data_IF_351663325550
#
_entry.id   IF_351663325550
#
_cell.length_a   1.000
_cell.length_b   1.000
_cell.length_c   1.000
_cell.angle_alpha   90.00
_cell.angle_beta   90.00
_cell.angle_gamma   90.00
#
_symmetry.space_group_name_H-M   'P 1'
#
loop_
_entity.id
_entity.type
_entity.pdbx_description
1 polymer ?
#
# COMPACT_ATOMS: atom_id res chain seq x y z
N UNK A 1 7.46 23.62 22.49
CA UNK A 1 6.65 22.98 21.73
C UNK A 1 5.78 23.61 20.97
N UNK A 2 4.97 24.18 20.89
CA UNK A 2 4.21 24.55 19.59
C UNK A 2 4.62 25.87 18.76
N UNK A 3 6.09 26.39 19.08
CA UNK A 3 7.03 27.39 17.76
C UNK A 3 7.56 25.67 16.32
N UNK A 4 8.01 24.57 17.51
CA UNK A 4 8.66 23.42 17.26
C UNK A 4 7.54 22.69 16.16
N UNK A 5 5.82 22.60 16.96
CA UNK A 5 4.87 21.95 16.24
C UNK A 5 4.65 22.30 14.82
N UNK A 6 4.26 24.01 14.79
CA UNK A 6 3.43 24.88 13.86
C UNK A 6 4.78 24.53 12.87
N UNK A 7 6.39 24.28 12.84
CA UNK A 7 7.16 24.33 11.75
C UNK A 7 6.97 22.91 11.07
N UNK A 8 6.56 21.98 11.61
CA UNK A 8 6.19 21.02 11.01
C UNK A 8 5.07 20.86 10.51
N UNK A 9 4.28 21.09 11.48
CA UNK A 9 2.63 20.95 10.73
C UNK A 9 2.41 22.03 9.48
N UNK A 10 2.87 23.17 9.27
CA UNK A 10 2.90 24.13 7.87
C UNK A 10 4.01 23.62 6.90
N UNK A 11 4.61 22.48 7.29
CA UNK A 11 5.43 21.82 6.40
C UNK A 11 5.38 20.28 5.62
N UNK A 12 3.86 20.29 6.74
CA UNK A 12 3.38 19.14 5.96
C UNK A 12 2.19 18.90 5.30
N UNK A 13 1.20 20.27 5.85
CA UNK A 13 0.01 20.46 5.64
C UNK A 13 0.20 21.97 4.61
N UNK A 14 0.60 22.38 4.42
CA UNK A 14 1.07 23.96 3.68
C UNK A 14 1.23 24.94 4.39
N UNK A 15 1.68 25.87 4.16
CA UNK A 15 2.04 27.14 4.61
C UNK A 15 0.59 27.99 5.57
N UNK A 16 -0.34 28.10 4.79
CA UNK A 16 -1.33 28.57 5.25
C UNK A 16 -2.34 27.43 5.52
N UNK A 17 -1.99 26.15 5.60
CA UNK A 17 -2.81 24.90 5.51
C UNK A 17 -3.58 24.73 5.07
N UNK A 18 -3.35 25.04 3.80
CA UNK A 18 -4.88 24.39 2.48
C UNK A 18 -4.75 23.37 2.16
N UNK A 19 -4.01 22.45 2.80
CA UNK A 19 -4.48 20.85 2.34
C UNK A 19 -5.25 20.41 3.49
N UNK A 20 -5.80 21.27 5.13
CA UNK A 20 -6.64 20.66 5.43
C UNK A 20 -8.15 21.06 5.23
N UNK A 21 -8.15 21.93 4.83
CA UNK A 21 -9.34 22.59 4.21
C UNK A 21 -9.97 21.73 3.20
N UNK A 22 -8.60 21.76 1.64
CA UNK A 22 -9.32 20.86 0.36
C UNK A 22 -9.59 19.30 1.26
N UNK A 23 -8.62 18.46 2.04
CA UNK A 23 -9.26 17.11 2.41
C UNK A 23 -10.63 17.52 3.11
N UNK A 24 -10.94 18.44 3.53
CA UNK A 24 -12.32 18.51 4.82
C UNK A 24 -13.45 18.83 3.31
N UNK A 25 -13.42 19.40 2.46
CA UNK A 25 -14.39 19.48 1.86
C UNK A 25 -14.55 18.16 0.60
N UNK A 26 -13.16 17.27 0.41
CA UNK A 26 -13.02 16.19 0.16
C UNK A 26 -14.20 15.21 0.62
N UNK A 27 -13.56 15.19 2.12
CA UNK A 27 -13.80 13.74 3.14
C UNK A 27 -15.65 14.32 3.43
N UNK A 28 -16.46 15.37 2.86
CA UNK A 28 -17.94 15.78 2.57
C UNK A 28 -18.47 15.61 1.92
N UNK A 29 -17.30 15.91 0.51
CA UNK A 29 -18.45 15.79 -0.54
C UNK A 29 -18.20 13.82 -0.77
N UNK A 30 -16.91 12.97 -0.30
CA UNK A 30 -17.29 11.00 -0.73
C UNK A 30 -18.09 11.35 0.51
N UNK A 31 -18.58 11.52 2.33
CA UNK A 31 -19.30 11.25 2.58
C UNK A 31 -20.71 11.34 2.10
N UNK A 32 -21.41 12.44 1.77
CA UNK A 32 -22.67 12.48 1.08
C UNK A 32 -22.85 11.57 -0.08
N UNK A 33 -21.57 11.59 -0.89
CA UNK A 33 -22.16 11.02 -2.49
C UNK A 33 -21.97 9.33 -1.64
N UNK A 34 -21.34 8.50 -0.49
CA UNK A 34 -22.09 7.45 -0.34
C UNK A 34 -22.62 6.81 0.67
N UNK A 35 -22.85 8.21 1.14
CA UNK A 35 -24.00 7.88 2.24
C UNK A 35 -25.87 7.99 1.21
N UNK A 36 -25.60 8.37 0.64
CA UNK A 36 -26.87 8.53 -0.43
C UNK A 36 -27.01 6.97 -1.15
N UNK A 37 -25.90 5.98 -1.21
CA UNK A 37 -26.43 4.85 -1.43
C UNK A 37 -27.57 3.71 -0.57
N UNK A 38 -27.45 4.20 0.44
CA UNK A 38 -28.91 3.30 1.41
C UNK A 38 -27.80 2.07 1.91
N UNK A 39 -26.50 1.64 2.15
CA UNK A 39 -26.38 0.53 2.02
C UNK A 39 -25.57 0.37 3.24
N UNK A 40 -26.18 -0.37 4.27
CA UNK A 40 -25.94 -0.24 5.61
C UNK A 40 -24.69 -1.95 5.81
N UNK A 41 -23.65 -1.92 6.32
CA UNK A 41 -22.85 -3.32 6.66
C UNK A 41 -22.66 -2.85 8.17
N UNK A 42 -23.24 -4.46 9.12
CA UNK A 42 -22.92 -4.47 10.16
C UNK A 42 -21.44 -4.64 10.48
N UNK A 43 -20.78 -3.19 10.92
CA UNK A 43 -19.26 -3.28 10.40
C UNK A 43 -18.87 -3.65 12.53
N UNK A 44 -18.05 -4.66 13.13
CA UNK A 44 -17.92 -5.16 14.47
C UNK A 44 -16.97 -3.86 15.19
N UNK A 45 -16.58 -3.46 16.02
CA UNK A 45 -16.01 -2.35 16.45
C UNK A 45 -14.31 -2.81 16.30
N UNK A 46 -14.38 -4.08 16.98
CA UNK A 46 -13.00 -4.93 16.60
C UNK A 46 -12.69 -4.86 15.21
N UNK A 47 -13.25 -5.04 14.29
CA UNK A 47 -12.61 -4.77 12.79
C UNK A 47 -12.26 -3.33 12.60
N UNK A 48 -13.22 -2.51 13.18
CA UNK A 48 -13.01 -1.07 12.61
C UNK A 48 -11.79 -0.31 13.84
N UNK A 49 -11.53 -0.85 14.96
CA UNK A 49 -10.20 -0.89 15.80
C UNK A 49 -8.83 -1.53 14.69
N UNK A 50 -8.82 -2.93 14.69
CA UNK A 50 -8.21 -3.25 13.42
C UNK A 50 -7.63 -2.41 12.40
N UNK A 51 -8.48 -2.10 11.62
CA UNK A 51 -8.63 -1.41 10.32
C UNK A 51 -7.74 -0.10 10.79
N UNK A 52 -8.36 0.65 11.63
CA UNK A 52 -7.46 1.87 11.66
C UNK A 52 -6.20 1.81 12.07
N UNK A 53 -5.86 0.55 13.19
CA UNK A 53 -4.41 0.33 13.62
C UNK A 53 -3.43 0.09 12.76
N UNK A 54 -3.77 -1.02 11.41
CA UNK A 54 -2.93 -1.27 11.13
C UNK A 54 -2.67 -0.32 9.71
N UNK A 55 -3.41 0.15 9.03
CA UNK A 55 -3.28 1.55 8.53
C UNK A 55 -3.00 2.60 8.75
N UNK A 56 -3.12 3.19 10.03
CA UNK A 56 -2.64 4.51 10.88
C UNK A 56 -0.84 3.84 10.48
N UNK A 57 -0.78 2.65 11.28
CA UNK A 57 0.86 2.19 11.48
C UNK A 57 1.53 1.78 10.18
N UNK A 58 1.03 1.44 8.96
CA UNK A 58 1.49 1.74 7.78
C UNK A 58 1.62 3.00 7.38
N UNK A 59 1.02 3.96 7.33
CA UNK A 59 1.12 4.70 6.40
C UNK A 59 2.11 6.21 7.47
N UNK A 60 2.15 6.29 8.95
CA UNK A 60 3.21 6.91 9.56
C UNK A 60 4.17 6.12 9.33
N UNK A 61 4.58 4.79 9.81
CA UNK A 61 5.75 4.26 9.30
C UNK A 61 6.54 4.26 7.27
N UNK A 62 5.70 4.38 6.41
CA UNK A 62 6.23 4.79 5.46
C UNK A 62 6.16 6.74 5.10
N UNK A 63 5.95 7.11 5.99
CA UNK A 63 5.78 8.78 6.00
C UNK A 63 7.39 8.66 6.37
N UNK A 64 7.40 8.19 7.39
CA UNK A 64 8.64 8.49 8.69
C UNK A 64 9.98 7.83 7.53
N UNK A 65 9.77 6.69 6.57
CA UNK A 65 10.90 6.01 5.41
C UNK A 65 10.85 7.06 4.30
N UNK A 66 10.16 7.88 4.33
CA UNK A 66 10.72 8.83 3.08
C UNK A 66 11.64 9.38 2.82
N UNK A 67 12.03 9.78 1.89
CA UNK A 67 13.37 10.76 1.64
C UNK A 67 12.92 12.02 1.17
N UNK A 68 11.75 12.60 1.62
CA UNK A 68 11.42 14.31 1.12
C UNK A 68 11.32 14.38 2.61
N UNK A 69 10.83 13.56 4.02
CA UNK A 69 10.69 13.34 5.69
C UNK A 69 12.16 13.79 5.43
N UNK A 70 13.63 12.98 5.22
CA UNK A 70 14.71 13.21 5.46
C UNK A 70 15.45 14.15 5.20
N UNK A 71 14.93 15.26 4.24
CA UNK A 71 15.24 16.41 3.76
C UNK A 71 14.65 17.63 4.66
N UNK A 72 13.63 16.87 5.01
CA UNK A 72 12.68 18.04 6.20
C UNK A 72 13.14 17.92 7.06
N UNK A 73 14.08 16.97 8.18
CA UNK A 73 14.47 16.86 9.57
C UNK A 73 15.81 17.15 9.08
N UNK A 74 16.13 17.43 8.00
CA UNK A 74 17.93 17.74 8.42
C UNK A 74 17.89 19.56 8.53
N UNK A 75 16.83 19.98 7.88
CA UNK A 75 16.80 21.28 8.06
C UNK A 75 16.44 21.56 9.96
N UNK A 76 15.62 20.74 10.77
CA UNK A 76 14.75 20.91 11.82
C UNK A 76 16.44 20.75 12.90
N UNK A 77 17.16 19.59 12.58
CA UNK A 77 18.00 18.89 13.18
C UNK A 77 19.34 20.64 13.16
N UNK A 78 19.27 21.33 12.62
CA UNK A 78 20.09 22.60 12.33
C UNK A 78 20.04 23.28 13.37
N UNK A 79 18.67 23.45 14.28
CA UNK A 79 17.77 24.51 15.27
C UNK A 79 18.51 24.18 16.43
N UNK A 80 18.65 24.87 17.78
CA UNK A 80 18.62 23.86 19.04
C UNK A 80 17.52 23.58 19.58
N UNK A 81 17.27 22.10 19.87
CA UNK A 81 16.17 21.67 20.40
C UNK A 81 16.09 20.82 21.14
N UNK A 82 15.41 20.46 22.62
CA UNK A 82 14.86 19.34 23.18
C UNK A 82 14.98 18.01 22.83
N UNK A 83 15.27 17.34 22.44
CA UNK A 83 15.17 15.73 22.44
C UNK A 83 13.07 15.26 22.53
N UNK A 84 13.00 15.48 23.76
CA UNK A 84 11.80 14.90 23.83
C UNK A 84 10.35 15.56 23.61
N UNK A 85 10.78 16.87 23.62
CA UNK A 85 10.37 17.96 23.37
C UNK A 85 9.52 18.04 21.42
N UNK A 86 11.28 18.06 20.89
CA UNK A 86 10.85 17.91 19.39
C UNK A 86 10.41 16.21 19.25
N UNK A 87 10.73 15.29 19.52
CA UNK A 87 9.79 13.83 19.24
C UNK A 87 7.79 14.15 19.40
N UNK A 88 7.97 14.60 20.72
CA UNK A 88 6.27 15.14 20.65
C UNK A 88 6.00 15.46 20.09
N UNK A 89 6.74 17.25 19.54
CA UNK A 89 6.01 17.95 18.40
C UNK A 89 6.19 17.41 17.07
N UNK A 90 6.69 16.29 16.71
CA UNK A 90 7.09 15.90 15.80
C UNK A 90 5.79 14.89 15.37
N UNK A 91 5.86 13.95 16.45
CA UNK A 91 4.97 12.64 16.38
C UNK A 91 3.70 13.63 15.98
N UNK A 92 3.54 14.87 16.85
CA UNK A 92 1.80 15.37 16.67
C UNK A 92 1.78 15.51 15.27
N UNK A 93 2.52 16.62 14.56
CA UNK A 93 2.64 16.83 13.89
C UNK A 93 2.47 15.66 12.41
N UNK A 94 2.92 14.87 12.00
CA UNK A 94 2.61 13.66 11.69
C UNK A 94 2.33 12.54 11.79
N UNK A 95 1.10 12.53 12.78
CA UNK A 95 -0.03 12.17 13.54
C UNK A 95 -1.17 13.31 12.92
N UNK A 96 -1.44 14.20 12.90
CA UNK A 96 -2.14 15.35 12.48
C UNK A 96 -1.89 15.44 11.38
N UNK A 97 -1.13 15.25 10.33
CA UNK A 97 -1.32 15.28 8.87
C UNK A 97 -2.02 13.78 8.58
N UNK A 98 -1.07 12.59 9.28
CA UNK A 98 -1.71 11.48 9.09
C UNK A 98 -2.86 11.42 9.04
N UNK A 99 -3.85 12.05 10.08
CA UNK A 99 -5.52 12.04 10.14
C UNK A 99 -6.04 12.35 9.33
N UNK A 100 -5.61 14.04 8.80
CA UNK A 100 -6.27 14.62 8.56
C UNK A 100 -6.49 14.05 6.48
N UNK A 101 -5.26 12.98 5.97
CA UNK A 101 -4.94 13.06 4.65
C UNK A 101 -5.11 11.87 4.15
N UNK A 102 -5.39 11.03 5.53
CA UNK A 102 -5.04 9.56 5.15
C UNK A 102 -6.55 8.41 5.71
N UNK A 103 -6.26 8.83 7.07
CA UNK A 103 -7.03 7.89 8.36
C UNK A 103 -8.37 8.09 8.36
N UNK A 104 -8.62 9.62 8.07
CA UNK A 104 -10.23 10.35 8.06
C UNK A 104 -10.96 9.25 6.90
N UNK A 105 -10.35 9.36 5.68
CA UNK A 105 -10.80 8.41 4.64
C UNK A 105 -11.50 7.34 4.97
N UNK A 106 -11.38 6.31 6.01
CA UNK A 106 -11.13 5.03 6.09
C UNK A 106 -12.37 5.50 7.34
N UNK A 107 -12.46 6.62 8.37
CA UNK A 107 -13.30 7.00 8.99
C UNK A 107 -14.73 7.33 8.49
N UNK A 108 -14.12 7.94 6.99
CA UNK A 108 -15.58 8.45 6.55
C UNK A 108 -16.34 7.83 5.84
N UNK A 109 -15.51 6.61 5.60
CA UNK A 109 -15.74 4.90 4.91
C UNK A 109 -16.74 4.42 6.01
N UNK A 110 -16.47 4.18 6.93
CA UNK A 110 -16.96 3.65 8.12
C UNK A 110 -18.08 4.38 8.38
N UNK A 111 -18.71 5.70 8.51
CA UNK A 111 -19.74 6.63 9.14
C UNK A 111 -20.59 6.56 8.06
N UNK A 112 -20.04 6.13 6.73
CA UNK A 112 -21.45 5.91 5.51
C UNK A 112 -22.00 4.68 5.15
N UNK A 113 -21.02 3.56 6.05
CA UNK A 113 -21.84 2.26 5.82
C UNK A 113 -21.88 1.68 6.65
N UNK A 114 -21.45 2.01 8.02
CA UNK A 114 -21.81 1.56 9.50
C UNK A 114 -22.10 2.30 10.33
N UNK A 115 -23.18 1.99 11.67
CA UNK A 115 -23.51 2.81 12.97
C UNK A 115 -22.71 2.63 13.88
N UNK A 116 -22.76 4.26 13.67
CA UNK A 116 -21.54 4.91 14.78
C UNK A 116 -22.28 5.13 16.27
N UNK A 117 -21.42 4.26 16.97
CA UNK A 117 -21.87 4.48 18.71
C UNK A 117 -20.84 5.25 19.39
N UNK A 118 -21.40 5.83 20.07
CA UNK A 118 -20.68 6.47 21.14
C UNK A 118 -19.11 5.94 21.31
N UNK A 119 -19.10 4.33 21.79
CA UNK A 119 -17.55 3.92 22.16
C UNK A 119 -16.56 3.80 20.54
N UNK A 120 -17.09 4.10 19.04
CA UNK A 120 -16.53 4.36 18.51
C UNK A 120 -15.21 5.53 18.33
N UNK A 121 -15.98 6.66 19.30
CA UNK A 121 -15.75 7.87 19.16
C UNK A 121 -13.40 7.38 19.67
N UNK A 122 -13.77 7.43 21.19
CA UNK A 122 -12.75 6.62 22.15
C UNK A 122 -11.89 5.12 21.23
N UNK A 123 -12.57 4.24 20.62
CA UNK A 123 -11.68 3.44 20.37
C UNK A 123 -10.89 3.63 19.12
N UNK A 124 -11.46 4.73 17.98
CA UNK A 124 -10.61 5.45 16.62
C UNK A 124 -9.39 5.90 17.65
N UNK A 125 -9.61 6.92 18.86
CA UNK A 125 -8.52 7.68 19.05
C UNK A 125 -7.20 7.10 19.77
N UNK A 126 -7.95 5.63 20.50
CA UNK A 126 -7.24 4.75 21.13
C UNK A 126 -6.00 4.60 19.88
N UNK A 127 -6.86 3.46 19.04
CA UNK A 127 -6.13 2.66 18.29
C UNK A 127 -5.56 3.59 16.84
N UNK A 128 -5.93 4.86 16.64
CA UNK A 128 -4.74 5.66 15.97
C UNK A 128 -3.92 6.35 16.61
N UNK A 129 -4.01 6.93 17.64
CA UNK A 129 -2.67 7.30 18.62
C UNK A 129 -1.43 6.22 18.68
N UNK A 130 -2.20 5.23 19.48
CA UNK A 130 -1.07 3.81 19.78
C UNK A 130 -0.68 3.22 18.27
N UNK A 131 -1.16 2.94 17.20
CA UNK A 131 -0.53 2.88 15.82
C UNK A 131 0.46 4.10 15.56
N UNK A 132 0.44 4.98 15.74
CA UNK A 132 1.36 6.18 15.66
C UNK A 132 2.42 5.87 16.25
N UNK A 133 2.02 5.48 17.16
CA UNK A 133 3.19 5.86 18.09
C UNK A 133 4.15 4.61 17.89
N UNK A 134 3.11 3.58 17.64
CA UNK A 134 4.37 2.30 17.66
C UNK A 134 4.88 2.78 16.37
N UNK A 135 4.63 2.62 15.31
CA UNK A 135 5.34 3.06 13.98
C UNK A 135 6.60 3.88 14.00
N UNK A 136 6.46 5.32 15.02
CA UNK A 136 7.54 5.70 15.77
C UNK A 136 8.71 5.26 16.24
N UNK A 137 8.03 4.25 17.38
CA UNK A 137 9.09 3.53 18.24
C UNK A 137 9.87 2.55 17.20
N UNK A 138 9.03 1.95 16.46
CA UNK A 138 9.41 0.65 15.85
C UNK A 138 10.65 0.89 14.70
N UNK A 139 10.28 2.38 13.85
CA UNK A 139 10.95 2.97 13.13
C UNK A 139 12.42 3.68 13.52
N UNK A 140 12.39 4.11 14.79
CA UNK A 140 13.59 4.28 15.34
C UNK A 140 14.36 3.49 16.28
N UNK A 141 13.90 1.82 16.75
CA UNK A 141 14.73 1.04 16.75
C UNK A 141 14.91 0.19 15.59
N UNK A 142 14.36 0.36 14.53
CA UNK A 142 15.20 -0.05 13.36
C UNK A 142 16.38 0.47 12.81
N UNK A 143 16.23 1.89 13.20
CA UNK A 143 17.82 2.55 12.43
C UNK A 143 18.75 2.75 13.70
N UNK A 144 18.32 2.16 15.00
CA UNK A 144 19.34 2.25 15.91
C UNK A 144 19.85 0.89 15.94
N UNK A 145 19.20 -0.20 14.64
CA UNK A 145 20.22 -1.27 14.71
C UNK A 145 19.35 -2.96 16.00
N UNK A 146 18.43 -1.99 16.70
CA UNK A 146 17.75 -2.82 17.42
C UNK A 146 16.56 -3.85 16.81
N UNK A 147 16.72 -4.65 15.84
CA UNK A 147 15.92 -5.44 15.34
C UNK A 147 14.70 -6.38 15.80
N UNK A 148 15.28 -7.10 17.47
CA UNK A 148 14.74 -7.87 18.33
C UNK A 148 13.71 -6.62 19.04
N UNK A 149 13.98 -5.61 19.49
CA UNK A 149 13.16 -4.71 20.09
C UNK A 149 12.12 -4.10 19.39
N UNK A 150 12.65 -4.00 18.05
CA UNK A 150 11.70 -3.76 16.73
C UNK A 150 10.47 -4.55 16.90
N UNK A 151 10.87 -5.45 16.62
CA UNK A 151 9.98 -7.21 16.36
C UNK A 151 8.94 -7.33 17.32
N UNK A 152 9.67 -7.61 18.76
CA UNK A 152 8.83 -7.39 19.69
C UNK A 152 7.47 -6.41 19.94
N UNK A 153 7.77 -5.10 19.53
CA UNK A 153 7.09 -4.42 19.53
C UNK A 153 5.95 -4.35 18.14
N UNK A 154 6.29 -4.50 17.16
CA UNK A 154 5.25 -5.39 16.17
C UNK A 154 4.81 -6.42 16.72
N UNK A 155 4.85 -7.51 17.36
CA UNK A 155 3.91 -8.53 18.17
C UNK A 155 3.25 -8.30 18.91
N UNK A 156 3.79 -7.39 19.97
CA UNK A 156 2.68 -7.05 21.20
C UNK A 156 1.83 -5.92 20.38
N UNK A 157 2.16 -5.66 19.22
CA UNK A 157 0.61 -4.72 18.49
C UNK A 157 -0.06 -5.67 18.32
N UNK A 158 0.40 -6.18 17.61
CA UNK A 158 -0.83 -7.25 16.78
C UNK A 158 -1.29 -8.40 17.63
N UNK A 159 -0.49 -8.63 18.86
CA UNK A 159 -1.26 -9.51 19.99
C UNK A 159 -2.56 -8.90 20.35
N UNK A 160 -2.09 -7.14 20.52
CA UNK A 160 -3.60 -6.56 21.21
C UNK A 160 -4.70 -6.68 20.04
N UNK A 161 -4.07 -6.36 18.75
CA UNK A 161 -5.32 -6.19 17.82
C UNK A 161 -5.94 -7.89 17.57
N UNK A 162 -5.70 -8.92 18.42
CA UNK A 162 -6.15 -9.95 18.13
C UNK A 162 -6.79 -10.35 19.51
N UNK A 163 -6.95 -9.37 20.69
CA UNK A 163 -7.84 -9.93 22.01
C UNK A 163 -9.37 -9.93 21.28
N UNK A 164 -10.37 -10.93 21.91
CA UNK A 164 -11.35 -10.66 20.84
C UNK A 164 -12.10 -9.93 21.86
N UNK A 165 -12.27 -9.18 23.09
CA UNK A 165 -13.02 -8.50 23.53
C UNK A 165 -12.66 -6.94 23.42
N UNK A 166 -13.56 -5.92 23.78
CA UNK A 166 -13.62 -4.51 23.05
C UNK A 166 -12.87 -3.96 24.31
N UNK A 167 -13.47 -4.43 25.36
CA UNK A 167 -13.00 -3.49 27.02
C UNK A 167 -11.64 -4.26 26.98
N UNK A 168 -11.56 -4.99 27.34
CA UNK A 168 -9.40 -5.43 27.38
C UNK A 168 -8.48 -4.94 26.52
N UNK A 169 -9.23 -4.84 24.86
CA UNK A 169 -8.39 -4.19 23.98
C UNK A 169 -8.08 -2.55 24.25
N UNK A 170 -9.10 -2.20 24.29
CA UNK A 170 -9.05 -0.25 24.40
C UNK A 170 -8.02 -0.23 25.57
N UNK A 171 -8.08 -1.14 27.13
CA UNK A 171 -7.60 -0.94 28.24
C UNK A 171 -5.76 -1.46 27.77
N UNK A 172 -5.81 -2.23 27.34
CA UNK A 172 -4.11 -2.62 26.39
C UNK A 172 -3.92 -1.26 25.41
N UNK A 173 -4.74 -0.67 24.77
CA UNK A 173 -4.41 0.11 23.83
C UNK A 173 -4.03 1.12 24.43
N UNK A 174 -4.80 1.95 26.04
CA UNK A 174 -4.70 2.97 26.68
C UNK A 174 -3.06 2.27 27.43
N UNK A 175 -3.07 1.31 28.07
CA UNK A 175 -1.53 0.87 29.09
C UNK A 175 -0.49 1.47 27.50
N UNK A 176 -0.57 0.44 26.55
CA UNK A 176 0.49 0.95 25.46
C UNK A 176 1.05 2.28 25.19
N UNK A 177 -0.30 3.57 25.03
CA UNK A 177 0.22 4.54 24.49
C UNK A 177 0.53 5.11 25.76
N UNK A 178 0.36 4.99 26.92
CA UNK A 178 1.30 5.34 28.00
C UNK A 178 2.88 4.89 28.07
N UNK A 179 3.18 3.89 28.21
CA UNK A 179 4.39 3.36 27.84
C UNK A 179 5.24 4.14 26.74
N UNK A 180 4.69 3.71 25.62
CA UNK A 180 4.80 4.06 24.47
C UNK A 180 5.42 5.42 24.27
N UNK A 181 4.47 6.64 24.91
CA UNK A 181 4.59 8.16 24.88
C UNK A 181 6.38 8.13 25.63
N UNK A 182 6.07 7.43 26.97
CA UNK A 182 7.36 7.25 28.10
C UNK A 182 8.92 6.75 26.76
N UNK A 183 8.65 5.84 26.43
CA UNK A 183 9.74 5.51 25.45
C UNK A 183 10.28 6.72 24.62
N UNK A 184 9.02 6.94 23.58
CA UNK A 184 9.38 8.06 22.87
C UNK A 184 9.85 10.00 22.96
N UNK A 185 9.59 9.53 24.26
CA UNK A 185 9.98 11.18 25.15
C UNK A 185 11.52 11.23 25.07
N UNK A 186 11.93 9.29 25.75
CA UNK A 186 13.42 8.82 26.02
C UNK A 186 14.49 9.29 24.87
N UNK A 187 13.66 8.70 23.59
CA UNK A 187 14.48 8.42 22.34
C UNK A 187 15.29 9.43 21.39
N UNK A 188 16.43 9.25 21.14
CA UNK A 188 17.25 10.26 20.40
C UNK A 188 16.76 10.24 19.60
N UNK A 189 16.59 12.19 19.02
CA UNK A 189 15.49 12.16 17.73
C UNK A 189 16.52 12.36 16.39
N UNK A 190 17.67 12.04 17.05
CA UNK A 190 18.79 11.34 15.46
C UNK A 190 18.24 10.23 14.89
N UNK A 191 17.96 9.31 16.09
CA UNK A 191 17.34 8.17 14.78
C UNK A 191 15.80 7.75 14.28
N UNK A 192 15.82 9.27 13.90
CA UNK A 192 14.33 9.66 12.78
C UNK A 192 15.24 10.08 11.65
N UNK A 193 16.45 10.23 11.67
CA UNK A 193 17.14 10.27 10.59
C UNK A 193 17.73 9.08 10.26
N UNK A 194 17.57 8.93 8.71
CA UNK A 194 18.36 7.43 7.99
C UNK A 194 19.38 8.11 6.80
N UNK A 195 20.67 8.08 7.46
CA UNK A 195 21.49 8.17 6.40
C UNK A 195 21.79 7.23 5.23
N UNK A 196 21.46 7.70 4.67
CA UNK A 196 21.46 6.63 2.98
C UNK A 196 22.92 6.48 2.17
N UNK A 197 23.52 6.00 2.93
CA UNK A 197 24.83 6.16 1.84
C UNK A 197 24.84 5.04 1.13
N UNK A 198 24.40 5.72 -0.47
CA UNK A 198 24.20 4.72 -1.45
C UNK A 198 25.56 3.67 -1.10
N UNK A 199 24.89 2.64 -1.23
CA UNK A 199 25.87 1.90 -1.53
C UNK A 199 26.48 0.96 -2.95
N UNK A 200 26.88 1.99 -3.55
CA UNK A 200 27.55 1.59 -5.13
C UNK A 200 27.29 0.52 -5.15
N UNK A 201 26.57 0.01 -5.84
CA UNK A 201 26.19 -1.82 -6.44
C UNK A 201 27.43 -1.91 -7.64
N UNK A 202 28.82 -2.55 -7.44
CA UNK A 202 29.46 -2.95 -8.01
C UNK A 202 29.21 -3.56 -9.68
N UNK A 203 29.32 -3.21 -10.57
CA UNK A 203 29.18 -3.51 -11.72
C UNK A 203 29.38 -5.16 -12.00
N UNK A 204 28.64 -6.35 -11.82
CA UNK A 204 29.22 -7.70 -12.20
C UNK A 204 28.88 -7.68 -13.40
N UNK A 205 30.05 -8.48 -13.87
CA UNK A 205 30.12 -8.97 -15.44
C UNK A 205 28.62 -9.53 -16.39
N UNK A 206 29.16 -9.13 -17.51
CA UNK A 206 27.82 -9.41 -18.68
C UNK A 206 28.14 -10.81 -18.83
N UNK A 207 27.04 -12.07 -18.51
CA UNK A 207 27.12 -13.51 -19.19
C UNK A 207 25.61 -13.39 -19.47
N UNK A 208 25.17 -13.67 -20.67
CA UNK A 208 23.91 -13.94 -20.94
C UNK A 208 22.65 -12.72 -20.18
N UNK A 209 22.36 -11.73 -21.20
CA UNK A 209 21.15 -10.80 -20.50
C UNK A 209 19.98 -10.99 -20.32
N UNK A 210 19.08 -11.94 -19.53
CA UNK A 210 17.32 -11.84 -20.40
C UNK A 210 16.86 -10.90 -19.98
N UNK A 211 15.89 -10.11 -20.16
CA UNK A 211 14.98 -9.14 -19.87
C UNK A 211 14.77 -9.37 -18.59
N UNK A 212 14.58 -10.31 -17.99
CA UNK A 212 13.93 -10.99 -16.31
C UNK A 212 14.93 -10.42 -15.62
N UNK A 213 16.33 -11.38 -15.89
CA UNK A 213 17.09 -10.84 -15.11
C UNK A 213 17.99 -9.26 -14.64
N UNK A 214 17.60 -8.51 -15.84
CA UNK A 214 17.51 -7.41 -15.40
C UNK A 214 16.30 -6.73 -14.74
N UNK A 215 15.10 -7.00 -15.00
CA UNK A 215 13.65 -6.63 -13.84
C UNK A 215 13.90 -7.35 -12.27
N UNK A 216 14.91 -8.25 -11.96
CA UNK A 216 15.44 -8.78 -10.86
C UNK A 216 16.27 -8.07 -10.50
N UNK A 217 17.19 -7.79 -11.25
CA UNK A 217 18.43 -6.86 -10.31
C UNK A 217 17.75 -5.40 -10.34
N UNK A 218 17.31 -4.93 -10.96
CA UNK A 218 15.99 -3.47 -10.95
C UNK A 218 15.80 -3.58 -9.60
N UNK A 219 14.75 -4.41 -9.58
CA UNK A 219 13.75 -4.47 -8.55
C UNK A 219 14.67 -4.59 -7.10
N UNK A 220 16.29 -5.59 -6.94
CA UNK A 220 16.86 -5.47 -5.62
C UNK A 220 17.68 -4.28 -5.74
N UNK A 221 17.84 -3.78 -6.86
CA UNK A 221 18.47 -2.60 -6.44
C UNK A 221 17.77 -1.36 -6.12
N UNK A 222 16.40 -0.97 -6.22
CA UNK A 222 15.63 -0.19 -5.67
C UNK A 222 14.28 -0.66 -5.06
N UNK A 223 14.83 -1.24 -3.51
CA UNK A 223 14.23 -1.33 -2.66
C UNK A 223 13.11 -0.71 -2.26
N UNK A 224 12.79 0.31 -2.58
CA UNK A 224 11.25 1.31 -2.63
C UNK A 224 10.38 0.42 -3.64
N UNK A 225 10.52 -0.97 -4.58
CA UNK A 225 9.86 -1.24 -5.28
C UNK A 225 8.96 -2.31 -4.50
N UNK A 226 10.50 -3.14 -3.75
CA UNK A 226 10.08 -4.55 -2.85
C UNK A 226 9.66 -4.17 -1.36
N UNK A 227 9.90 -2.97 -0.85
CA UNK A 227 8.65 -2.46 0.44
C UNK A 227 7.49 -2.98 0.13
N UNK A 228 7.41 -2.16 -1.52
CA UNK A 228 5.32 -2.17 -1.37
C UNK A 228 5.06 -3.45 -1.95
N UNK A 229 5.44 -3.77 -2.57
CA UNK A 229 5.15 -5.51 -2.88
C UNK A 229 4.94 -6.11 -1.10
N UNK A 230 5.94 -6.19 -0.64
CA UNK A 230 5.91 -6.68 1.05
C UNK A 230 4.71 -6.43 1.58
N UNK A 231 4.53 -4.79 1.14
CA UNK A 231 3.33 -3.84 2.04
C UNK A 231 2.03 -4.76 1.11
N UNK A 232 1.83 -4.61 0.18
CA UNK A 232 0.93 -5.35 0.00
C UNK A 232 0.52 -6.87 0.06
N UNK A 233 1.10 -8.01 0.56
CA UNK A 233 1.40 -8.60 0.82
C UNK A 233 0.51 -8.88 2.09
N UNK A 234 1.59 -8.10 3.21
CA UNK A 234 0.84 -7.56 4.26
C UNK A 234 -0.92 -7.48 4.46
N UNK A 235 -0.46 -6.54 3.54
CA UNK A 235 -2.51 -6.44 3.08
C UNK A 235 -3.39 -7.05 2.66
N UNK A 236 -2.77 -8.28 1.83
CA UNK A 236 -3.84 -9.30 1.63
C UNK A 236 -3.72 -10.00 2.55
N UNK A 237 -3.02 -10.44 3.69
CA UNK A 237 -3.49 -11.02 4.93
C UNK A 237 -4.37 -10.51 5.68
N UNK A 238 -3.98 -9.35 5.75
CA UNK A 238 -5.40 -8.36 6.62
C UNK A 238 -6.61 -8.36 6.14
N UNK A 239 -6.31 -8.18 4.67
CA UNK A 239 -7.92 -7.95 3.73
C UNK A 239 -8.76 -9.08 4.37
N UNK A 240 -7.92 -10.44 4.07
CA UNK A 240 -8.73 -11.65 4.40
C UNK A 240 -9.05 -12.09 5.86
N UNK A 241 -8.48 -11.29 6.67
CA UNK A 241 -8.91 -11.31 7.65
C UNK A 241 -10.06 -10.48 8.06
N UNK A 242 -10.46 -9.34 7.51
CA UNK A 242 -10.92 -7.93 7.90
C UNK A 242 -12.33 -8.75 7.07
N UNK A 243 -12.30 -9.27 6.05
CA UNK A 243 -13.46 -9.80 5.13
C UNK A 243 -14.30 -11.03 6.08
N UNK A 244 -13.51 -11.50 6.55
CA UNK A 244 -14.01 -12.93 7.50
C UNK A 244 -15.11 -11.82 8.42
N UNK A 245 -14.38 -10.95 9.37
CA UNK A 245 -14.98 -10.68 10.49
C UNK A 245 -16.15 -9.45 9.76
N UNK A 246 -16.32 -9.38 8.97
CA UNK A 246 -17.61 -8.54 8.03
C UNK A 246 -18.79 -9.07 7.52
N UNK A 247 -18.57 -10.56 7.82
CA UNK A 247 -19.20 -11.74 6.63
C UNK A 247 -19.58 -11.44 5.14
N UNK A 248 -18.45 -10.75 4.42
CA UNK A 248 -18.36 -10.25 3.32
C UNK A 248 -17.81 -11.71 2.02
N UNK A 249 -18.23 -13.12 2.51
CA UNK A 249 -17.43 -13.97 1.74
C UNK A 249 -17.55 -13.94 0.27
N UNK A 250 -18.72 -13.10 -0.35
CA UNK A 250 -18.73 -13.20 -1.62
C UNK A 250 -18.38 -11.70 -2.40
N UNK A 251 -17.64 -11.28 -1.39
CA UNK A 251 -16.18 -10.25 -2.20
C UNK A 251 -15.14 -10.33 -2.53
N UNK A 252 -15.17 -11.76 -2.44
CA UNK A 252 -13.82 -12.13 -2.69
C UNK A 252 -12.69 -11.88 -4.17
N UNK A 253 -13.36 -11.69 -5.48
CA UNK A 253 -13.17 -11.34 -6.09
C UNK A 253 -12.54 -9.86 -6.21
N UNK A 254 -13.14 -8.65 -5.17
CA UNK A 254 -12.73 -7.69 -5.58
C UNK A 254 -11.53 -7.20 -4.30
N UNK A 255 -11.19 -8.36 -3.59
CA UNK A 255 -10.35 -8.89 -3.35
C UNK A 255 -8.84 -8.79 -4.13
N UNK A 256 -9.06 -9.55 -5.38
CA UNK A 256 -7.84 -10.00 -6.12
C UNK A 256 -7.70 -8.60 -7.04
N UNK A 257 -8.72 -7.89 -7.19
CA UNK A 257 -8.91 -6.36 -7.98
C UNK A 257 -8.31 -5.45 -6.95
N UNK A 258 -8.17 -5.09 -5.68
CA UNK A 258 -8.19 -4.42 -4.60
C UNK A 258 -6.47 -4.69 -4.73
N UNK A 259 -5.71 -6.16 -4.42
CA UNK A 259 -4.70 -6.40 -4.38
C UNK A 259 -3.85 -6.51 -6.05
N UNK A 260 -4.39 -5.96 -7.07
CA UNK A 260 -4.02 -5.48 -8.38
C UNK A 260 -3.10 -4.28 -8.23
N UNK A 261 -3.36 -3.31 -7.11
CA UNK A 261 -2.78 -2.01 -6.87
C UNK A 261 -1.36 -1.85 -6.91
N UNK A 262 -0.13 -3.15 -7.29
CA UNK A 262 1.19 -3.29 -7.88
C UNK A 262 1.91 -2.63 -8.50
N UNK A 263 1.53 -0.79 -8.11
CA UNK A 263 1.83 0.23 -9.28
C UNK A 263 3.22 -0.08 -9.13
N UNK A 264 4.13 0.10 -8.25
CA UNK A 264 5.62 0.87 -8.60
C UNK A 264 5.76 -1.01 -9.93
N UNK A 265 5.11 -2.07 -9.79
CA UNK A 265 5.89 -2.79 -10.72
C UNK A 265 4.96 -2.56 -11.93
N UNK A 266 3.34 -1.71 -11.96
CA UNK A 266 2.66 -1.53 -13.17
C UNK A 266 3.32 -0.27 -13.68
N UNK A 267 4.13 0.11 -13.52
CA UNK A 267 5.48 1.56 -13.66
C UNK A 267 6.51 0.97 -14.25
N UNK A 268 7.19 -0.07 -14.52
CA UNK A 268 8.51 -0.75 -13.95
C UNK A 268 8.99 -0.19 -15.45
N UNK A 269 8.72 -0.07 -16.61
CA UNK A 269 8.83 0.58 -18.11
C UNK A 269 9.04 2.21 -18.04
N UNK A 270 7.87 2.61 -17.47
CA UNK A 270 8.10 4.09 -17.28
C UNK A 270 8.67 5.09 -16.53
N UNK A 271 9.25 3.85 -15.33
CA UNK A 271 10.24 4.79 -14.23
C UNK A 271 11.71 4.45 -14.83
N UNK A 272 12.16 3.83 -15.68
CA UNK A 272 13.15 4.10 -16.87
C UNK A 272 13.29 4.63 -18.33
N UNK A 273 13.44 6.13 -18.06
CA UNK A 273 13.49 7.50 -19.26
C UNK A 273 14.31 6.90 -20.41
N UNK A 274 15.08 6.15 -20.51
CA UNK A 274 15.67 5.38 -21.95
C UNK A 274 15.81 4.03 -22.00
N UNK A 275 14.88 3.45 -21.35
CA UNK A 275 14.59 1.59 -21.16
C UNK A 275 13.47 1.33 -22.32
N UNK A 276 12.50 1.98 -22.36
CA UNK A 276 11.35 2.16 -23.29
C UNK A 276 11.77 2.22 -24.66
N UNK A 277 13.08 3.66 -25.13
CA UNK A 277 13.57 3.78 -26.13
C UNK A 277 14.34 2.96 -26.39
N UNK A 278 15.18 2.72 -25.63
CA UNK A 278 15.85 0.98 -26.33
C UNK A 278 15.06 -0.27 -26.64
N UNK A 279 14.23 -0.41 -25.56
CA UNK A 279 13.06 -1.47 -26.04
C UNK A 279 12.53 -1.42 -27.43
N UNK A 280 12.28 0.11 -27.95
CA UNK A 280 11.75 -0.05 -29.11
C UNK A 280 12.66 0.07 -30.13
N UNK A 281 13.96 0.01 -29.95
CA UNK A 281 14.86 -0.20 -30.81
C UNK A 281 15.40 -1.93 -31.60
N UNK A 282 15.51 -2.73 -30.30
CA UNK A 282 15.24 -4.38 -30.63
C UNK A 282 14.59 -4.58 -31.74
N UNK A 283 14.76 -5.45 -31.76
CA UNK A 283 14.23 -6.49 -33.29
C UNK A 283 13.72 -7.48 -31.98
N UNK A 284 12.07 -7.93 -32.21
CA UNK A 284 11.30 -8.99 -31.51
C UNK A 284 10.93 -8.68 -29.53
N UNK A 285 10.97 -7.25 -29.92
CA UNK A 285 10.28 -6.22 -28.52
C UNK A 285 9.39 -7.22 -27.83
N UNK A 286 8.38 -7.90 -28.41
CA UNK A 286 7.26 -8.45 -27.59
C UNK A 286 7.74 -9.62 -27.26
N UNK A 287 8.64 -10.53 -27.91
CA UNK A 287 9.27 -11.88 -26.81
C UNK A 287 10.22 -11.60 -26.01
N UNK A 288 11.00 -10.53 -26.25
CA UNK A 288 12.52 -10.24 -25.50
C UNK A 288 11.98 -9.51 -24.53
N UNK A 289 11.13 -8.81 -24.47
CA UNK A 289 10.71 -7.63 -23.16
C UNK A 289 9.14 -7.78 -22.76
N UNK A 290 7.96 -7.29 -23.78
CA UNK A 290 6.95 -7.52 -23.43
C UNK A 290 6.08 -8.58 -22.68
N UNK A 291 6.41 -9.86 -23.33
CA UNK A 291 6.10 -11.44 -23.00
C UNK A 291 6.81 -11.71 -21.32
N UNK A 292 8.16 -11.44 -21.32
CA UNK A 292 8.64 -11.66 -20.28
C UNK A 292 8.60 -10.78 -18.78
N UNK A 293 7.94 -9.28 -19.53
CA UNK A 293 7.84 -7.98 -18.78
C UNK A 293 6.28 -9.00 -17.80
N UNK A 294 5.57 -9.24 -18.99
CA UNK A 294 3.96 -9.60 -18.58
C UNK A 294 4.30 -10.88 -17.97
N UNK A 295 4.42 -11.90 -18.01
CA UNK A 295 5.04 -13.05 -17.11
C UNK A 295 5.73 -12.96 -15.77
N UNK A 296 6.28 -11.68 -15.34
CA UNK A 296 6.73 -11.38 -14.21
C UNK A 296 5.65 -10.75 -12.99
N UNK A 297 5.20 -9.80 -14.07
CA UNK A 297 3.68 -9.04 -13.11
C UNK A 297 2.75 -10.49 -13.19
N UNK A 298 2.40 -11.26 -14.20
CA UNK A 298 1.72 -12.53 -13.48
C UNK A 298 2.12 -13.16 -12.27
N UNK A 299 3.22 -13.15 -12.25
CA UNK A 299 3.39 -13.75 -11.20
C UNK A 299 3.72 -13.28 -9.63
N UNK A 300 4.06 -11.95 -9.92
CA UNK A 300 3.88 -11.65 -8.59
C UNK A 300 2.61 -11.29 -8.20
N UNK A 301 1.74 -10.96 -9.25
CA UNK A 301 -0.02 -11.21 -8.92
C UNK A 301 -0.51 -12.69 -8.11
N UNK A 302 -0.11 -13.60 -8.92
CA UNK A 302 -0.21 -14.86 -8.26
C UNK A 302 0.05 -15.36 -6.96
N UNK A 303 1.25 -14.80 -6.70
CA UNK A 303 2.17 -14.38 -5.52
C UNK A 303 1.36 -14.19 -4.20
N UNK A 304 1.02 -12.95 -5.00
CA UNK A 304 0.17 -12.31 -3.90
C UNK A 304 -1.42 -12.64 -3.27
N UNK A 305 -1.86 -13.04 -4.21
CA UNK A 305 -3.37 -13.94 -4.64
C UNK A 305 -2.88 -15.14 -3.45
N UNK A 306 -2.44 -15.72 -3.83
CA UNK A 306 -1.78 -17.25 -2.95
C UNK A 306 -1.73 -17.21 -1.44
N UNK A 307 -0.89 -15.84 -1.47
CA UNK A 307 -1.12 -15.30 0.19
C UNK A 307 -1.96 -15.03 0.64
N UNK A 308 -3.18 -13.99 0.45
CA UNK A 308 -4.69 -14.09 0.23
C UNK A 308 -5.55 -15.00 0.49
N UNK A 309 -5.30 -16.10 -0.37
CA UNK A 309 -5.74 -17.23 -0.13
C UNK A 309 -5.92 -18.35 0.88
N UNK A 310 -4.25 -18.31 1.36
CA UNK A 310 -3.77 -19.13 2.16
C UNK A 310 -4.38 -18.53 3.29
N UNK A 311 -4.18 -16.85 3.63
CA UNK A 311 -4.80 -16.01 4.71
C UNK A 311 -6.34 -16.86 4.78
N UNK A 312 -7.33 -16.55 3.81
CA UNK A 312 -8.52 -16.90 3.94
C UNK A 312 -8.47 -18.42 4.24
N UNK A 313 -8.02 -19.55 3.77
CA UNK A 313 -8.00 -20.62 4.22
C UNK A 313 -7.91 -21.02 5.59
N UNK A 314 -6.67 -20.21 6.16
CA UNK A 314 -6.69 -20.15 7.77
C UNK A 314 -7.63 -19.28 8.50
N UNK A 315 -8.34 -18.76 7.64
CA UNK A 315 -9.24 -17.98 8.75
C UNK A 315 -10.74 -18.55 8.60
N UNK A 316 -11.41 -19.01 7.28
CA UNK A 316 -12.18 -19.72 6.84
C UNK A 316 -12.68 -21.25 6.95
N UNK A 317 -11.74 -21.71 7.13
CA UNK A 317 -11.25 -23.15 6.86
C UNK A 317 -11.31 -23.73 5.25
N UNK A 318 -12.08 -23.08 4.85
CA UNK A 318 -12.25 -23.31 3.22
C UNK A 318 -12.12 -22.18 2.19
N UNK A 319 -11.80 -22.71 0.67
CA UNK A 319 -11.57 -22.00 -0.26
C UNK A 319 -12.65 -22.72 -1.21
N UNK A 320 -13.34 -22.19 -1.81
CA UNK A 320 -14.06 -22.84 -3.23
C UNK A 320 -13.07 -23.02 -4.16
N UNK A 321 -13.03 -23.37 -5.50
CA UNK A 321 -12.07 -24.39 -6.69
C UNK A 321 -12.71 -23.31 -7.08
N UNK A 322 -13.60 -22.45 -8.03
CA UNK A 322 -14.04 -21.77 -8.72
C UNK A 322 -12.83 -20.17 -8.04
N UNK A 323 -12.45 -20.05 -7.01
CA UNK A 323 -11.55 -18.89 -6.77
C UNK A 323 -10.39 -18.77 -6.71
N UNK A 324 -9.97 -19.93 -6.99
CA UNK A 324 -8.57 -20.26 -7.46
C UNK A 324 -8.56 -19.69 -9.05
N UNK A 325 -9.56 -20.43 -9.91
CA UNK A 325 -9.61 -20.21 -11.01
C UNK A 325 -9.91 -18.93 -11.33
N UNK A 326 -10.39 -17.83 -10.84
CA UNK A 326 -10.71 -16.34 -10.68
C UNK A 326 -9.50 -15.78 -10.34
N UNK A 327 -8.55 -16.47 -9.35
CA UNK A 327 -7.36 -15.97 -8.92
C UNK A 327 -6.56 -16.04 -10.14
N UNK A 328 -6.43 -17.07 -10.98
CA UNK A 328 -5.64 -17.40 -12.47
C UNK A 328 -5.82 -16.20 -13.25
N UNK A 329 -7.53 -16.09 -13.52
CA UNK A 329 -7.88 -15.29 -14.99
C UNK A 329 -7.58 -13.66 -13.93
N UNK A 330 -7.94 -13.38 -12.85
CA UNK A 330 -7.63 -12.27 -12.86
C UNK A 330 -5.87 -11.51 -12.86
N UNK A 331 -5.34 -12.41 -12.36
CA UNK A 331 -3.73 -12.01 -12.33
C UNK A 331 -3.35 -11.86 -13.73
N UNK A 332 -3.73 -12.73 -14.76
CA UNK A 332 -3.73 -12.92 -16.30
C UNK A 332 -3.92 -11.26 -16.62
N UNK A 333 -4.97 -11.10 -16.29
CA UNK A 333 -6.01 -10.29 -16.75
C UNK A 333 -5.16 -8.87 -16.71
N UNK A 334 -4.88 -8.46 -15.32
CA UNK A 334 -4.41 -7.52 -14.76
C UNK A 334 -2.65 -7.44 -15.32
N UNK A 335 -2.03 -8.29 -15.78
CA UNK A 335 -0.35 -8.41 -16.29
C UNK A 335 -0.93 -8.03 -17.75
N UNK A 336 -1.92 -8.43 -18.31
CA UNK A 336 -2.28 -8.24 -19.78
C UNK A 336 -2.35 -6.63 -19.84
N UNK A 337 -3.19 -6.02 -18.99
CA UNK A 337 -3.89 -4.78 -19.27
C UNK A 337 -2.43 -3.87 -18.86
N UNK A 338 -1.81 -4.31 -17.59
CA UNK A 338 -0.52 -3.71 -17.18
C UNK A 338 0.53 -3.33 -17.93
N UNK A 339 0.54 -4.19 -18.93
CA UNK A 339 1.61 -4.08 -20.05
C UNK A 339 1.17 -3.65 -21.01
N UNK A 340 -0.25 -3.97 -21.47
CA UNK A 340 -0.48 -3.12 -23.01
C UNK A 340 -0.87 -1.38 -22.33
N UNK A 341 -1.28 -1.31 -21.20
CA UNK A 341 -1.07 0.22 -20.84
C UNK A 341 0.16 0.76 -20.69
N UNK A 342 1.56 0.00 -20.30
CA UNK A 342 2.72 0.75 -20.27
C UNK A 342 3.31 0.52 -21.87
N UNK A 343 2.77 -0.44 -22.39
CA UNK A 343 3.55 -0.22 -24.28
C UNK A 343 2.68 0.80 -24.79
N UNK A 344 1.30 1.15 -24.73
CA UNK A 344 0.56 2.09 -25.39
C UNK A 344 0.71 3.82 -25.14
N UNK A 345 0.46 3.25 -23.51
CA UNK A 345 0.33 5.06 -22.80
C UNK A 345 1.71 5.04 -21.17
N UNK A 346 3.25 4.95 -21.89
CA UNK A 346 4.07 4.82 -20.98
C UNK A 346 3.79 6.40 -20.45
N UNK A 347 4.46 6.47 -19.34
CA UNK A 347 4.26 7.97 -18.72
C UNK A 347 5.61 8.67 -18.73
N UNK A 348 6.02 9.47 -19.67
CA UNK A 348 6.97 9.78 -19.99
C UNK A 348 7.64 11.49 -19.23
N UNK A 349 6.33 12.12 -18.77
CA UNK A 349 7.09 13.65 -18.70
C UNK A 349 6.77 13.72 -16.88
N UNK A 350 7.73 13.07 -16.08
CA UNK A 350 7.83 13.08 -14.82
C UNK A 350 9.27 13.82 -14.57
N UNK A 351 9.41 14.76 -13.22
CA UNK A 351 10.51 15.30 -12.77
C UNK A 351 10.96 14.28 -12.27
N UNK A 352 10.41 13.58 -11.01
CA UNK A 352 10.85 12.74 -9.59
C UNK A 352 10.31 11.77 -10.17
N UNK A 353 10.77 10.30 -9.67
CA UNK A 353 10.36 9.39 -9.41
C UNK A 353 9.07 9.47 -8.92
N UNK A 354 8.76 10.02 -7.32
CA UNK A 354 7.44 10.50 -6.77
C UNK A 354 6.05 10.59 -7.75
N UNK A 355 6.57 11.39 -8.64
CA UNK A 355 5.37 11.89 -9.36
C UNK A 355 5.18 10.80 -10.65
N UNK A 356 5.30 9.47 -10.71
CA UNK A 356 5.46 8.72 -11.53
C UNK A 356 3.97 7.96 -10.07
N UNK A 357 4.53 7.87 -9.64
CA UNK A 357 3.78 7.62 -8.01
C UNK A 357 2.30 8.05 -7.44
N UNK A 358 1.92 9.26 -8.70
CA UNK A 358 0.81 10.04 -8.15
C UNK A 358 0.08 10.23 -9.67
N UNK A 359 0.74 9.62 -10.52
CA UNK A 359 0.20 9.88 -12.10
C UNK A 359 -1.27 9.01 -12.23
N UNK A 360 -2.25 9.87 -12.78
CA UNK A 360 -3.58 9.15 -12.34
C UNK A 360 -3.95 7.73 -13.50
N UNK A 361 -2.97 7.50 -14.20
CA UNK A 361 -2.70 6.17 -15.22
C UNK A 361 -2.41 5.19 -14.55
N UNK A 362 -1.66 5.49 -13.70
CA UNK A 362 -1.94 3.85 -12.61
C UNK A 362 -2.70 3.39 -11.64
N UNK A 363 -4.01 4.12 -11.83
CA UNK A 363 -5.12 3.79 -11.56
C UNK A 363 -6.12 3.37 -12.31
N UNK A 364 -5.59 3.23 -13.38
CA UNK A 364 -6.36 2.43 -14.71
C UNK A 364 -6.87 1.08 -14.35
N UNK A 365 -5.38 0.29 -14.36
CA UNK A 365 -5.60 -1.16 -14.31
C UNK A 365 -6.45 -1.85 -13.20
N UNK A 366 -6.35 -1.54 -11.70
CA UNK A 366 -6.93 -1.76 -10.70
C UNK A 366 -8.71 -1.43 -10.76
N UNK A 367 -9.18 -0.09 -11.30
CA UNK A 367 -10.12 0.16 -11.76
C UNK A 367 -11.05 -0.98 -12.67
N UNK A 368 -10.16 -0.87 -13.63
CA UNK A 368 -10.67 -2.31 -15.17
C UNK A 368 -10.67 -3.40 -13.77
N UNK A 369 -9.80 -4.30 -12.85
CA UNK A 369 -9.89 -5.20 -12.26
C UNK A 369 -11.03 -5.35 -11.47
N UNK A 370 -11.54 -4.12 -10.73
CA UNK A 370 -12.83 -3.67 -9.61
C UNK A 370 -14.12 -4.19 -10.79
N UNK A 371 -14.37 -3.19 -11.39
CA UNK A 371 -15.13 -3.20 -12.96
C UNK A 371 -15.74 -4.61 -13.22
N UNK A 372 -14.54 -6.05 -12.92
CA UNK A 372 -14.62 -7.25 -13.54
C UNK A 372 -14.96 -7.62 -12.49
N UNK A 373 -14.53 -7.65 -11.45
CA UNK A 373 -14.97 -8.02 -10.01
C UNK A 373 -16.20 -7.87 -9.60
N UNK A 374 -16.95 -6.70 -9.61
CA UNK A 374 -18.21 -6.29 -9.77
C UNK A 374 -19.28 -7.49 -10.60
N UNK A 375 -18.73 -7.46 -12.20
CA UNK A 375 -19.57 -8.08 -13.12
C UNK A 375 -18.87 -9.81 -12.73
N UNK A 376 -18.31 -10.63 -11.91
CA UNK A 376 -18.21 -11.62 -11.30
C UNK A 376 -18.95 -11.83 -10.05
N UNK A 377 -19.22 -11.03 -9.54
CA UNK A 377 -19.83 -10.80 -8.45
C UNK A 377 -21.60 -11.01 -8.76
N UNK A 378 -21.85 -10.57 -9.86
CA UNK A 378 -23.15 -9.82 -10.19
C UNK A 378 -23.69 -11.10 -11.23
N UNK A 379 -22.85 -11.91 -11.90
CA UNK A 379 -23.43 -12.93 -12.88
C UNK A 379 -22.06 -13.75 -12.71
N UNK A 380 -22.62 -14.96 -12.70
CA UNK A 380 -21.69 -16.59 -12.10
C UNK A 380 -20.89 -16.53 -13.50
N UNK A 381 -21.76 -16.72 -14.89
CA UNK A 381 -21.56 -16.74 -16.47
C UNK A 381 -20.20 -15.84 -17.11
N UNK A 382 -19.76 -14.77 -16.25
CA UNK A 382 -18.90 -13.47 -16.26
C UNK A 382 -17.55 -13.95 -15.96
N UNK A 383 -17.05 -15.41 -15.59
CA UNK A 383 -16.25 -15.92 -15.28
C UNK A 383 -15.32 -16.29 -16.23
N UNK A 384 -16.32 -16.88 -16.94
CA UNK A 384 -15.74 -17.77 -18.11
C UNK A 384 -15.60 -16.68 -19.33
N UNK A 385 -16.64 -15.62 -19.68
CA UNK A 385 -16.32 -14.65 -20.12
C UNK A 385 -15.14 -14.08 -20.16
N UNK A 386 -14.60 -13.52 -18.78
CA UNK A 386 -13.77 -13.18 -18.85
C UNK A 386 -12.22 -14.10 -19.46
N UNK A 387 -12.17 -15.56 -18.65
CA UNK A 387 -11.92 -16.33 -18.82
C UNK A 387 -11.39 -16.42 -20.82
N UNK A 388 -12.25 -16.00 -21.28
CA UNK A 388 -12.10 -16.30 -23.10
C UNK A 388 -11.85 -15.12 -23.27
N UNK A 389 -11.69 -14.20 -22.67
CA UNK A 389 -11.16 -12.43 -23.05
C UNK A 389 -9.51 -12.63 -23.02
N UNK A 390 -9.34 -13.39 -21.97
CA UNK A 390 -8.18 -13.31 -21.57
C UNK A 390 -7.23 -14.22 -22.74
N UNK A 391 -7.84 -15.56 -23.17
CA UNK A 391 -7.75 -16.70 -23.75
C UNK A 391 -7.52 -15.83 -25.26
N UNK A 392 -8.30 -15.12 -25.59
CA UNK A 392 -7.98 -14.47 -27.10
C UNK A 392 -7.14 -13.50 -26.68
N UNK A 393 -6.81 -13.05 -26.12
CA UNK A 393 -5.73 -11.79 -25.56
C UNK A 393 -4.55 -12.38 -25.73
N UNK A 394 -4.09 -13.61 -24.80
CA UNK A 394 -2.77 -14.68 -25.18
C UNK A 394 -2.73 -15.31 -26.28
N UNK A 395 -3.84 -15.41 -27.38
CA UNK A 395 -3.82 -15.77 -28.43
C UNK A 395 -3.28 -15.20 -29.41
N UNK A 396 -4.27 -13.78 -28.85
CA UNK A 396 -3.87 -12.50 -30.03
C UNK A 396 -1.94 -12.15 -29.80
N UNK A 397 -1.61 -12.29 -28.64
CA UNK A 397 0.15 -11.88 -28.55
C UNK A 397 0.95 -13.27 -29.29
N UNK A 398 0.64 -14.40 -28.60
CA UNK A 398 1.32 -14.73 -29.02
C UNK A 398 0.69 -15.56 -31.15
N UNK A 399 0.27 -15.34 -31.69
CA UNK A 399 0.40 -15.26 -32.87
C UNK A 399 0.77 -14.19 -33.88
N UNK A 400 0.88 -13.07 -32.98
CA UNK A 400 1.71 -12.18 -33.44
C UNK A 400 3.19 -12.72 -33.20
N UNK A 401 3.69 -13.54 -32.46
CA UNK A 401 5.20 -13.84 -32.68
C UNK A 401 5.04 -14.79 -34.30
N UNK A 402 4.23 -15.30 -34.92
CA UNK A 402 4.84 -16.18 -36.32
C UNK A 402 4.30 -14.98 -37.23
N UNK A 403 4.07 -13.88 -37.64
CA UNK A 403 3.69 -12.90 -38.34
C UNK A 403 5.72 -11.62 -38.71
N UNK A 404 6.27 -11.97 -37.69
CA UNK A 404 7.55 -10.94 -38.00
C UNK A 404 8.56 -11.75 -38.12
N UNK A 405 8.66 -12.60 -39.20
CA UNK A 405 9.68 -13.53 -40.33
C UNK A 405 10.20 -12.78 -41.43
N UNK A 406 9.48 -11.98 -41.61
CA UNK A 406 10.24 -10.84 -42.99
C UNK A 406 9.40 -9.19 -42.79
N UNK A 407 10.50 -8.43 -42.32
CA UNK A 407 10.46 -7.15 -42.75
C UNK A 407 12.05 -6.88 -42.50
#
# INVERSE_FOLDING_TARGET
>A
MISTFHGFAKKLLGASYDRLWKHAIALTAIYAALSSLDRHYEVSLLVFMTAITVFTFGIVLKTLASDDNRRKLKGAFMLPFRPGIFNAAYFYAVALYTLVTKTSYILVFYLAFSSFTAMHVPAFLLSFLNAGLTAFIVFALLNGGNRIAACLWILLQAALCLLPEPSYRLTGLLISIILQGFVLHRTDSYRFYKDSRMKDSHAAPLRSSSFLRYIVRYLISHKSYLYNTLALCVFAGFMAFMLEQMHLGSYLPLAFAVLSFNTPIGILLSSNRGLHRKIQMLPGQLQRTVVPYGLFILIVNLFIYMIFLVSWLLFHGSVEIVYYVISIVFAAQSAIAAVWLEWKYPVHKWRVESDLWHHPRKYAVPLMMCLLAAAVMSMDAAVYLIALLVGIEVALIFNRRRGIRNV
#
